data_IF_666894156791
#
_entry.id   IF_666894156791
#
_cell.length_a   1.000
_cell.length_b   1.000
_cell.length_c   1.000
_cell.angle_alpha   90.00
_cell.angle_beta   90.00
_cell.angle_gamma   90.00
#
_symmetry.space_group_name_H-M   'P 1'
#
loop_
_entity.id
_entity.type
_entity.pdbx_description
1 polymer ?
#
# COMPACT_ATOMS: atom_id res chain seq x y z
N UNK A 1 29.74 -29.80 17.20
CA UNK A 1 28.31 -28.27 17.12
C UNK A 1 28.69 -27.55 16.50
N UNK A 2 29.41 -26.44 17.15
CA UNK A 2 29.71 -25.41 16.27
C UNK A 2 30.66 -25.22 15.24
N UNK A 3 31.17 -25.87 14.65
CA UNK A 3 32.14 -26.40 12.91
C UNK A 3 31.22 -26.47 11.92
N UNK A 4 29.57 -27.29 12.62
CA UNK A 4 29.14 -27.68 11.97
C UNK A 4 27.99 -26.62 11.74
N UNK A 5 27.78 -25.76 12.35
CA UNK A 5 27.10 -24.60 12.37
C UNK A 5 27.28 -23.89 11.56
N UNK A 6 29.01 -23.39 11.19
CA UNK A 6 29.64 -22.86 10.81
C UNK A 6 29.61 -23.20 9.27
N UNK A 7 29.58 -24.11 8.85
CA UNK A 7 29.37 -24.89 7.43
C UNK A 7 28.55 -24.95 7.14
N UNK A 8 27.13 -24.76 7.54
CA UNK A 8 25.77 -24.30 7.01
C UNK A 8 25.46 -22.73 6.78
N UNK A 9 25.41 -21.96 7.87
CA UNK A 9 25.79 -20.74 7.98
C UNK A 9 26.84 -20.38 6.60
N UNK A 10 28.11 -20.76 6.17
CA UNK A 10 28.90 -20.27 4.93
C UNK A 10 28.05 -20.67 3.91
N UNK A 11 27.09 -22.07 3.72
CA UNK A 11 26.70 -22.20 2.46
C UNK A 11 25.48 -21.50 2.05
N UNK A 12 24.93 -21.26 3.43
CA UNK A 12 23.38 -20.31 3.25
C UNK A 12 24.27 -18.67 2.85
N UNK A 13 25.43 -17.75 3.61
CA UNK A 13 25.68 -16.92 3.12
C UNK A 13 26.02 -16.75 1.40
N UNK A 14 26.80 -18.13 1.28
CA UNK A 14 27.22 -17.85 -0.12
C UNK A 14 25.94 -17.82 -1.55
N UNK A 15 24.69 -18.71 -0.72
CA UNK A 15 23.67 -18.48 -1.38
C UNK A 15 22.96 -17.53 -1.17
N UNK A 16 22.44 -16.68 -0.08
CA UNK A 16 22.22 -15.69 -0.43
C UNK A 16 23.00 -14.36 -1.35
N UNK A 17 24.04 -14.24 -1.34
CA UNK A 17 25.21 -13.60 -2.12
C UNK A 17 24.99 -13.58 -3.38
N UNK A 18 24.95 -15.08 -3.81
CA UNK A 18 24.39 -15.43 -5.17
C UNK A 18 22.77 -15.02 -5.40
N UNK A 19 21.87 -15.29 -5.07
CA UNK A 19 20.19 -15.02 -4.85
C UNK A 19 20.56 -13.36 -4.88
N UNK A 20 21.11 -12.84 -4.08
CA UNK A 20 21.06 -11.53 -4.32
C UNK A 20 21.54 -10.66 -5.39
N UNK A 21 22.70 -11.57 -5.97
CA UNK A 21 23.28 -11.01 -7.26
C UNK A 21 22.24 -10.92 -8.59
N UNK A 22 22.06 -11.86 -8.85
CA UNK A 22 20.64 -12.24 -9.44
C UNK A 22 19.35 -11.52 -9.35
N UNK A 23 19.16 -11.23 -8.36
CA UNK A 23 17.95 -10.14 -7.76
C UNK A 23 18.32 -8.56 -8.13
N UNK A 24 19.44 -8.25 -7.98
CA UNK A 24 20.10 -6.75 -8.66
C UNK A 24 19.82 -7.07 -9.84
N UNK A 25 20.77 -7.92 -10.60
CA UNK A 25 20.59 -7.55 -12.25
C UNK A 25 19.26 -7.22 -12.46
N UNK A 26 18.01 -8.32 -11.75
CA UNK A 26 16.95 -8.24 -12.43
C UNK A 26 15.93 -6.78 -12.08
N UNK A 27 16.65 -6.40 -10.67
CA UNK A 27 16.13 -4.90 -10.50
C UNK A 27 16.27 -3.74 -11.37
N UNK A 28 17.75 -4.10 -11.90
CA UNK A 28 18.43 -3.00 -12.64
C UNK A 28 17.88 -3.15 -14.35
N UNK A 29 17.34 -4.39 -14.47
CA UNK A 29 16.68 -4.67 -15.31
C UNK A 29 15.20 -3.84 -16.13
N UNK A 30 14.47 -3.70 -14.11
CA UNK A 30 12.98 -3.27 -14.63
C UNK A 30 12.94 -2.42 -13.59
N UNK A 31 13.69 -1.71 -13.12
CA UNK A 31 13.66 -0.42 -12.36
C UNK A 31 12.37 0.70 -12.72
N UNK A 32 13.01 0.55 -13.84
CA UNK A 32 11.38 1.53 -14.33
C UNK A 32 10.15 1.08 -13.87
N UNK A 33 9.55 0.22 -14.32
CA UNK A 33 8.55 0.08 -13.20
C UNK A 33 8.59 -0.05 -12.57
N UNK A 34 9.69 -0.23 -11.40
CA UNK A 34 9.16 -0.14 -9.84
C UNK A 34 9.51 1.47 -9.78
N UNK A 35 9.64 2.55 -9.79
CA UNK A 35 10.19 3.68 -10.11
C UNK A 35 8.71 3.98 -10.11
N UNK A 36 8.38 3.76 -11.92
CA UNK A 36 7.05 3.83 -12.13
C UNK A 36 5.59 3.65 -11.31
N UNK A 37 5.61 2.44 -10.85
CA UNK A 37 5.08 2.18 -9.86
C UNK A 37 5.15 3.01 -8.13
N UNK A 38 5.89 3.79 -7.88
CA UNK A 38 5.66 4.19 -6.58
C UNK A 38 5.68 5.91 -6.83
N UNK A 39 6.06 6.41 -8.61
CA UNK A 39 5.46 7.69 -8.57
C UNK A 39 3.82 7.89 -8.00
N UNK A 40 3.33 6.82 -9.06
CA UNK A 40 2.03 6.49 -9.11
C UNK A 40 1.24 6.41 -7.81
N UNK A 41 1.99 5.77 -6.91
CA UNK A 41 1.44 5.75 -5.68
C UNK A 41 1.41 7.36 -4.58
N UNK A 42 2.73 7.74 -5.10
CA UNK A 42 2.49 9.62 -4.91
C UNK A 42 1.31 10.62 -5.80
N UNK A 43 1.32 10.37 -7.06
CA UNK A 43 -0.11 10.75 -7.61
C UNK A 43 -1.12 10.18 -7.37
N UNK A 44 -1.20 8.83 -6.91
CA UNK A 44 -2.63 8.58 -6.24
C UNK A 44 -3.03 9.24 -4.81
N UNK A 45 -1.51 9.26 -3.93
CA UNK A 45 -2.06 10.05 -2.93
C UNK A 45 -2.67 11.55 -3.00
N UNK A 46 -2.00 12.32 -3.53
CA UNK A 46 -2.23 13.36 -4.12
C UNK A 46 -3.46 13.59 -4.61
N UNK A 47 -4.20 12.35 -5.52
CA UNK A 47 -5.24 12.49 -5.99
C UNK A 47 -6.43 12.24 -4.89
N UNK A 48 -5.96 11.52 -4.26
CA UNK A 48 -6.88 11.03 -2.68
C UNK A 48 -7.30 12.26 -2.00
N UNK A 49 -6.58 13.05 -1.53
CA UNK A 49 -6.14 14.31 -1.07
C UNK A 49 -6.98 15.14 -1.98
N UNK A 50 -6.82 15.73 -3.52
CA UNK A 50 -7.51 16.36 -3.99
C UNK A 50 -9.25 16.20 -4.04
N UNK A 51 -9.45 15.04 -4.06
CA UNK A 51 -10.89 14.67 -3.62
C UNK A 51 -11.76 15.61 -2.77
N UNK A 52 -10.57 15.76 -1.36
CA UNK A 52 -11.11 16.68 0.00
C UNK A 52 -11.31 17.78 -0.04
N UNK A 53 -10.71 18.32 -1.41
CA UNK A 53 -11.17 19.49 -1.04
C UNK A 53 -12.24 20.48 -2.46
N UNK A 54 -12.44 19.19 -3.22
CA UNK A 54 -13.98 18.95 -3.90
C UNK A 54 -15.23 18.75 -3.53
N UNK A 55 -14.65 17.57 -2.18
CA UNK A 55 -15.73 17.01 -1.75
C UNK A 55 -17.22 17.93 -0.58
N UNK A 56 -18.20 17.77 -1.05
CA UNK A 56 -19.15 18.43 -0.08
C UNK A 56 -19.05 17.42 0.86
N UNK A 57 -19.68 17.82 2.32
CA UNK A 57 -19.95 16.50 3.06
C UNK A 57 -21.29 16.74 2.98
N UNK A 58 -22.00 14.83 3.79
CA UNK A 58 -23.24 14.81 3.27
C UNK A 58 -23.81 13.83 4.08
N UNK A 59 -24.39 13.28 4.32
CA UNK A 59 -25.01 12.21 5.11
C UNK A 59 -24.77 10.83 4.70
N UNK A 60 -24.51 10.06 5.29
CA UNK A 60 -23.49 8.63 4.75
C UNK A 60 -24.73 7.81 4.35
N UNK A 61 -24.49 7.52 2.62
CA UNK A 61 -25.55 6.98 1.81
C UNK A 61 -25.46 5.29 2.97
N UNK A 62 -27.08 5.02 2.82
CA UNK A 62 -26.86 3.51 3.05
C UNK A 62 -27.11 2.50 2.02
N UNK A 63 -26.11 1.52 2.21
CA UNK A 63 -25.77 0.94 1.80
C UNK A 63 -26.05 -0.82 2.09
N UNK A 64 -26.09 -2.08 1.57
CA UNK A 64 -26.69 -2.91 2.01
C UNK A 64 -25.47 -3.81 2.86
N UNK A 65 -24.14 -2.86 2.56
CA UNK A 65 -23.05 -3.47 3.91
C UNK A 65 -23.06 -3.22 4.82
N UNK A 66 -23.66 -1.35 4.90
CA UNK A 66 -23.37 -1.17 6.49
C UNK A 66 -24.74 -1.63 7.17
N UNK A 67 -25.77 -2.27 6.28
CA UNK A 67 -26.93 -2.96 7.03
C UNK A 67 -26.64 -4.04 7.78
N UNK A 68 -25.94 -4.62 6.70
CA UNK A 68 -25.54 -6.13 7.32
C UNK A 68 -24.24 -6.45 8.48
N UNK A 69 -23.27 -5.66 8.18
CA UNK A 69 -22.17 -5.52 8.60
C UNK A 69 -21.92 -3.80 9.45
N UNK A 70 -22.79 -3.94 10.81
CA UNK A 70 -22.44 -2.27 11.20
C UNK A 70 -21.04 -2.36 11.79
N UNK A 71 -20.85 -0.62 11.48
CA UNK A 71 -19.56 -0.33 11.55
C UNK A 71 -18.56 -0.75 13.45
N UNK A 72 -17.65 -0.97 13.15
CA UNK A 72 -17.26 -1.52 14.35
C UNK A 72 -16.98 -0.45 15.49
N UNK A 73 -17.21 0.48 15.58
CA UNK A 73 -17.38 1.79 15.87
C UNK A 73 -15.36 2.74 16.24
N UNK A 74 -15.50 3.80 16.58
CA UNK A 74 -13.91 4.20 16.22
C UNK A 74 -13.21 4.00 17.62
N UNK A 75 -13.98 3.17 18.68
CA UNK A 75 -12.73 2.75 19.63
C UNK A 75 -12.17 1.49 19.51
N UNK A 76 -12.80 0.50 17.89
CA UNK A 76 -12.21 -0.61 18.16
C UNK A 76 -11.46 -0.62 16.75
N UNK A 77 -11.08 0.63 16.34
CA UNK A 77 -10.55 0.50 15.05
C UNK A 77 -8.92 -0.19 14.75
N UNK A 78 -8.65 -0.46 16.09
CA UNK A 78 -7.49 -1.47 16.37
C UNK A 78 -7.81 -2.36 15.65
N UNK A 79 -8.75 -3.32 15.45
CA UNK A 79 -8.96 -4.99 15.04
C UNK A 79 -8.57 -4.64 13.71
N UNK A 80 -9.59 -3.56 12.86
CA UNK A 80 -9.05 -3.53 11.85
C UNK A 80 -7.81 -3.32 11.13
N UNK A 81 -7.06 -2.61 11.99
CA UNK A 81 -5.61 -2.53 11.35
C UNK A 81 -4.47 -3.35 12.11
N UNK A 82 -5.28 -4.04 13.32
CA UNK A 82 -3.94 -5.06 13.72
C UNK A 82 -4.06 -6.21 12.36
N UNK A 83 -5.36 -6.57 12.31
CA UNK A 83 -5.91 -7.45 11.12
C UNK A 83 -5.09 -7.37 9.47
N UNK A 84 -5.32 -5.94 9.26
CA UNK A 84 -4.52 -5.81 7.73
C UNK A 84 -2.91 -5.40 8.21
N UNK A 85 -2.39 -4.87 9.58
CA UNK A 85 -1.01 -5.07 9.54
C UNK A 85 -0.91 -6.94 9.75
N UNK A 86 -1.22 -7.92 10.23
CA UNK A 86 -1.18 -9.17 10.16
C UNK A 86 -0.88 -10.10 8.83
N UNK A 87 -2.16 -9.32 8.25
CA UNK A 87 -1.92 -9.87 6.53
C UNK A 87 -0.92 -9.20 6.07
N UNK A 88 -0.51 -8.32 5.95
CA UNK A 88 0.35 -6.89 5.55
C UNK A 88 1.64 -8.23 5.59
N UNK A 89 2.21 -8.12 6.82
CA UNK A 89 3.08 -8.71 7.51
C UNK A 89 3.49 -10.46 7.10
N UNK A 90 2.19 -10.89 6.90
CA UNK A 90 2.61 -11.89 6.38
C UNK A 90 2.97 -12.46 4.95
N UNK A 91 2.41 -11.42 4.31
CA UNK A 91 2.69 -11.04 2.66
C UNK A 91 3.99 -10.80 2.70
N UNK A 92 4.47 -9.63 3.42
CA UNK A 92 5.71 -9.47 3.25
C UNK A 92 6.97 -10.32 3.77
N UNK A 93 6.51 -10.92 4.92
CA UNK A 93 7.66 -12.14 5.03
C UNK A 93 7.56 -12.99 4.21
N UNK A 94 6.83 -13.63 3.38
CA UNK A 94 6.72 -14.64 2.30
C UNK A 94 7.00 -13.92 0.98
N UNK A 95 7.54 -12.68 0.66
CA UNK A 95 8.26 -12.47 0.14
C UNK A 95 9.25 -12.65 0.01
N UNK A 96 10.27 -12.92 1.20
CA UNK A 96 11.64 -13.40 1.57
C UNK A 96 12.04 -14.76 1.49
N UNK A 97 10.66 -15.53 1.13
CA UNK A 97 10.20 -17.27 1.39
C UNK A 97 11.83 -17.80 0.38
N UNK A 98 12.09 -17.29 -0.56
CA UNK A 98 12.75 -17.69 -2.46
C UNK A 98 14.18 -17.66 -1.14
N UNK A 99 14.48 -16.63 -0.59
CA UNK A 99 16.33 -16.83 0.17
C UNK A 99 16.79 -17.55 1.61
N UNK A 100 15.39 -18.30 2.04
CA UNK A 100 15.34 -18.53 3.09
C UNK A 100 15.57 -20.76 2.53
N UNK A 101 14.53 -20.92 1.55
CA UNK A 101 13.92 -22.27 1.49
C UNK A 101 14.72 -22.34 -0.34
N UNK A 102 15.12 -23.77 -0.17
CA UNK A 102 15.48 -24.06 -1.76
C UNK A 102 13.95 -23.91 -2.92
N UNK A 103 14.09 -23.23 -3.62
CA UNK A 103 12.85 -23.04 -4.61
C UNK A 103 13.04 -22.08 -5.71
N UNK A 104 13.84 -22.83 -6.45
CA UNK A 104 14.40 -22.11 -7.55
C UNK A 104 13.51 -21.22 -8.61
N UNK A 105 12.59 -20.93 -8.48
CA UNK A 105 11.71 -20.81 -9.45
C UNK A 105 10.94 -19.35 -9.30
N UNK A 106 11.36 -18.39 -7.98
CA UNK A 106 10.10 -17.55 -7.56
C UNK A 106 11.45 -16.02 -7.35
N UNK A 107 10.92 -15.11 -8.46
CA UNK A 107 11.96 -13.82 -7.84
C UNK A 107 11.43 -12.70 -7.07
N UNK A 108 11.82 -12.28 -6.03
CA UNK A 108 11.03 -11.20 -5.15
C UNK A 108 10.93 -10.35 -5.55
N UNK A 109 12.21 -9.26 -7.00
CA UNK A 109 11.80 -8.22 -7.85
C UNK A 109 10.73 -8.73 -8.68
N UNK A 110 10.34 -9.61 -9.14
CA UNK A 110 9.33 -9.75 -10.64
C UNK A 110 7.81 -10.58 -9.65
N UNK A 111 7.79 -10.55 -8.53
CA UNK A 111 6.76 -10.71 -7.72
C UNK A 111 6.19 -9.00 -7.14
N UNK A 112 7.07 -8.44 -6.77
CA UNK A 112 6.86 -6.62 -6.50
C UNK A 112 6.89 -5.79 -7.93
N UNK A 113 7.17 -6.45 -9.16
CA UNK A 113 6.85 -5.79 -9.88
C UNK A 113 5.11 -6.10 -10.74
N UNK A 114 4.58 -7.57 -10.65
CA UNK A 114 3.22 -7.62 -10.56
C UNK A 114 2.14 -7.07 -9.66
N UNK A 115 2.75 -6.53 -8.67
CA UNK A 115 2.34 -6.18 -7.65
C UNK A 115 1.87 -4.72 -7.58
N UNK A 116 2.82 -4.23 -7.97
CA UNK A 116 3.24 -2.32 -8.26
C UNK A 116 1.84 -2.52 -9.42
N UNK A 117 2.22 -3.67 -10.52
CA UNK A 117 1.15 -3.12 -11.73
C UNK A 117 -0.80 -3.69 -11.40
N UNK A 118 -0.84 -4.59 -10.55
CA UNK A 118 -1.90 -4.54 -10.30
C UNK A 118 -2.80 -3.16 -9.09
N UNK A 119 -1.75 -2.86 -8.33
CA UNK A 119 -1.58 -1.66 -7.41
C UNK A 119 -2.08 -0.56 -8.16
N UNK A 120 -1.16 -0.12 -9.29
CA UNK A 120 -1.17 1.27 -9.82
C UNK A 120 -2.88 0.63 -10.98
N UNK A 121 -3.42 0.10 -11.36
CA UNK A 121 -4.46 -0.26 -12.27
C UNK A 121 -5.91 -0.16 -10.95
N UNK A 122 -5.66 -0.95 -9.65
CA UNK A 122 -6.83 -0.84 -8.62
C UNK A 122 -6.52 0.53 -8.39
N UNK A 123 -5.64 1.32 -8.44
CA UNK A 123 -5.33 2.51 -7.47
C UNK A 123 -6.05 3.66 -8.68
N UNK A 124 -5.89 3.32 -9.81
CA UNK A 124 -6.67 4.52 -11.50
C UNK A 124 -7.92 4.09 -11.14
N UNK A 125 -8.52 3.07 -10.93
CA UNK A 125 -9.94 2.83 -11.03
C UNK A 125 -10.45 3.54 -9.57
N UNK A 126 -9.36 3.39 -8.12
CA UNK A 126 -10.23 4.34 -7.26
C UNK A 126 -10.01 5.58 -7.37
N UNK A 127 -9.23 6.22 -7.89
CA UNK A 127 -9.20 7.35 -8.31
C UNK A 127 -10.37 8.02 -9.13
N UNK A 128 -10.75 7.80 -10.53
CA UNK A 128 -11.79 7.47 -11.15
C UNK A 128 -13.17 7.16 -10.84
N UNK A 129 -13.49 6.15 -9.43
CA UNK A 129 -14.58 5.82 -8.87
C UNK A 129 -15.13 7.31 -7.94
N UNK A 130 -13.95 7.51 -7.03
CA UNK A 130 -13.52 8.25 -5.96
C UNK A 130 -14.59 10.31 -7.08
N UNK A 131 -13.71 10.71 -7.88
CA UNK A 131 -13.74 11.95 -8.86
C UNK A 131 -15.02 11.93 -9.66
N UNK A 132 -15.67 10.27 -9.88
CA UNK A 132 -16.77 10.66 -10.51
C UNK A 132 -17.89 10.68 -9.50
N UNK A 133 -17.56 10.33 -8.45
CA UNK A 133 -19.21 10.01 -7.28
C UNK A 133 -19.28 10.91 -6.42
N UNK A 134 -17.42 11.94 -6.07
CA UNK A 134 -17.76 12.69 -4.64
C UNK A 134 -18.50 11.65 -3.76
N UNK A 135 -17.95 10.49 -3.34
CA UNK A 135 -19.32 9.99 -2.38
C UNK A 135 -18.38 10.20 -1.02
N UNK A 136 -18.90 10.56 -0.08
CA UNK A 136 -18.66 10.81 1.17
C UNK A 136 -18.22 9.59 2.17
N UNK A 137 -17.19 9.98 2.16
CA UNK A 137 -15.99 8.69 3.02
C UNK A 137 -16.88 8.53 4.30
N UNK A 138 -16.91 6.81 4.44
CA UNK A 138 -17.44 6.14 5.59
C UNK A 138 -16.69 6.29 6.97
N UNK A 139 -15.18 6.62 6.63
CA UNK A 139 -14.49 7.14 7.69
C UNK A 139 -14.98 8.24 8.71
N UNK A 140 -14.79 8.17 10.09
CA UNK A 140 -15.41 9.56 10.99
C UNK A 140 -15.29 10.85 10.36
N UNK A 141 -13.70 10.99 10.05
CA UNK A 141 -13.06 11.65 9.38
C UNK A 141 -14.05 12.44 8.66
N UNK A 142 -14.54 11.97 7.47
CA UNK A 142 -15.49 12.18 6.63
C UNK A 142 -16.98 12.96 6.65
N UNK A 143 -17.33 12.39 8.13
CA UNK A 143 -18.50 13.04 8.23
C UNK A 143 -18.99 14.42 8.46
N UNK A 144 -20.23 14.47 8.35
CA UNK A 144 -20.69 16.25 9.04
C UNK A 144 -20.29 16.41 10.07
N UNK A 145 -20.24 17.34 10.29
CA UNK A 145 -19.37 18.28 11.83
C UNK A 145 -17.85 17.97 11.93
N UNK A 146 -17.03 16.89 11.32
CA UNK A 146 -16.10 16.38 11.41
C UNK A 146 -14.62 17.63 10.87
N UNK A 147 -13.93 18.39 12.09
CA UNK A 147 -12.86 19.22 11.50
C UNK A 147 -11.99 19.22 10.10
N UNK A 148 -12.35 17.22 9.74
CA UNK A 148 -11.27 17.44 8.69
C UNK A 148 -12.07 16.83 7.14
N UNK A 149 -13.34 16.87 7.52
CA UNK A 149 -14.51 16.79 5.92
C UNK A 149 -14.14 17.46 4.83
N UNK A 150 -13.61 18.81 5.25
CA UNK A 150 -13.62 19.99 4.08
C UNK A 150 -11.73 20.17 4.43
N UNK A 151 -11.18 20.17 3.45
CA UNK A 151 -10.04 21.15 3.69
C UNK A 151 -10.02 22.53 2.78
N UNK A 152 -9.37 23.47 3.70
CA UNK A 152 -9.61 25.03 3.45
C UNK A 152 -8.91 24.92 1.65
N UNK A 153 -9.38 25.72 0.65
CA UNK A 153 -8.95 25.61 0.12
C UNK A 153 -7.04 26.44 0.00
N UNK A 154 -6.43 25.42 -0.72
CA UNK A 154 -5.23 25.20 -1.07
C UNK A 154 -4.58 26.96 -1.61
N UNK A 155 -3.66 27.28 -0.36
CA UNK A 155 -3.66 28.75 -1.14
C UNK A 155 -2.09 28.89 -1.44
N UNK A 156 -1.33 28.07 -2.40
CA UNK A 156 -0.56 27.49 -3.07
C UNK A 156 0.01 26.18 -3.44
N UNK A 157 0.47 25.97 -4.47
CA UNK A 157 0.69 24.50 -5.49
C UNK A 157 1.36 23.65 -4.68
N UNK A 158 2.37 24.25 -3.66
CA UNK A 158 3.53 23.83 -2.75
C UNK A 158 2.99 23.11 -1.63
N UNK A 159 1.44 23.88 -1.00
CA UNK A 159 0.88 22.66 -0.46
C UNK A 159 0.28 21.92 -1.08
N UNK A 160 -0.09 21.71 -2.03
CA UNK A 160 -0.49 20.22 -2.71
C UNK A 160 0.64 19.36 -3.30
N UNK A 161 1.81 20.00 -3.27
CA UNK A 161 3.14 19.15 -3.40
C UNK A 161 3.66 18.43 -2.10
N UNK A 162 3.66 19.91 -1.30
CA UNK A 162 4.61 19.06 0.31
C UNK A 162 4.06 18.15 1.04
N UNK A 163 2.53 18.20 0.64
CA UNK A 163 2.08 18.04 2.54
C UNK A 163 2.09 16.46 2.06
N UNK A 164 2.79 16.09 3.09
CA UNK A 164 2.79 15.02 4.41
C UNK A 164 2.07 13.96 4.27
N UNK A 165 1.45 12.83 2.77
CA UNK A 165 0.79 11.39 3.40
C UNK A 165 0.94 10.97 4.58
N UNK A 166 -0.39 11.37 5.40
CA UNK A 166 -0.34 10.95 6.41
C UNK A 166 -1.82 10.63 6.72
#
# INVERSE_FOLDING_TARGET
>A
MTLYIGREASKLWKRICAETNTEINLLAEHWKYILAGLIFQYIHGLAARGVHYLHRPGPVLPDLGFLFLPELGQDKGHFSEMLFTFVFLSFFLWTFYPFIFKCKKIYTVLIWCRVLAFLVVCQILRIITFYSTQLPGPNYHCREGSKLATLPHPQSIFEVLLINCW
#
